data_IF_752811236750
#
_entry.id   IF_752811236750
#
_cell.length_a   1.000
_cell.length_b   1.000
_cell.length_c   1.000
_cell.angle_alpha   90.00
_cell.angle_beta   90.00
_cell.angle_gamma   90.00
#
_symmetry.space_group_name_H-M   'P 1'
#
loop_
_entity.id
_entity.type
_entity.pdbx_description
1 polymer ?
#
# COMPACT_ATOMS: atom_id res chain seq x y z
N UNK A 1 -44.19 -24.24 9.78
CA UNK A 1 -42.58 -24.61 10.14
C UNK A 1 -42.67 -25.54 10.86
N UNK A 2 -42.17 -26.86 10.62
CA UNK A 2 -42.23 -27.57 11.75
C UNK A 2 -40.42 -28.11 12.04
N UNK A 3 -40.17 -26.85 12.93
CA UNK A 3 -38.40 -26.85 13.53
C UNK A 3 -38.55 -27.36 15.34
N UNK A 4 -38.31 -28.15 15.62
CA UNK A 4 -37.89 -28.92 16.72
C UNK A 4 -37.31 -27.73 17.23
N UNK A 5 -37.39 -28.13 18.68
CA UNK A 5 -36.46 -26.75 19.30
C UNK A 5 -35.12 -26.89 19.51
N UNK A 6 -34.54 -28.07 18.88
CA UNK A 6 -33.23 -28.99 19.12
C UNK A 6 -32.29 -28.18 17.22
N UNK A 7 -33.54 -28.16 16.86
CA UNK A 7 -32.94 -27.43 15.15
C UNK A 7 -33.17 -26.38 15.27
N UNK A 8 -33.90 -25.32 15.97
CA UNK A 8 -33.34 -24.04 16.57
C UNK A 8 -32.56 -23.84 17.04
N UNK A 9 -31.75 -24.62 18.38
CA UNK A 9 -30.55 -23.96 19.09
C UNK A 9 -29.75 -24.13 17.67
N UNK A 10 -29.67 -25.25 16.60
CA UNK A 10 -28.48 -26.14 15.98
C UNK A 10 -28.31 -24.55 14.89
N UNK A 11 -29.31 -23.92 14.18
CA UNK A 11 -29.47 -22.67 13.07
C UNK A 11 -29.06 -21.51 13.85
N UNK A 12 -29.29 -21.17 15.59
CA UNK A 12 -28.72 -19.70 16.03
C UNK A 12 -27.17 -19.98 16.28
N UNK A 13 -26.92 -20.76 16.56
CA UNK A 13 -25.48 -21.36 17.17
C UNK A 13 -24.56 -21.55 15.58
N UNK A 14 -24.72 -22.01 14.66
CA UNK A 14 -24.29 -21.67 13.29
C UNK A 14 -24.41 -20.50 12.51
N UNK A 15 -25.33 -20.16 12.88
CA UNK A 15 -25.66 -18.76 12.60
C UNK A 15 -24.20 -17.44 13.03
N UNK A 16 -24.12 -17.46 14.76
CA UNK A 16 -23.84 -17.07 15.34
C UNK A 16 -21.86 -16.90 15.29
N UNK A 17 -21.65 -18.54 14.87
CA UNK A 17 -20.04 -19.06 14.56
C UNK A 17 -20.48 -18.35 13.10
N UNK A 18 -20.96 -18.42 11.96
CA UNK A 18 -20.89 -17.52 10.85
C UNK A 18 -20.66 -16.56 10.43
N UNK A 19 -21.48 -15.87 11.51
CA UNK A 19 -21.08 -14.47 11.52
C UNK A 19 -19.73 -13.93 12.12
N UNK A 20 -19.59 -14.50 13.25
CA UNK A 20 -18.33 -14.31 14.15
C UNK A 20 -17.59 -14.49 13.05
N UNK A 21 -17.26 -15.63 12.37
CA UNK A 21 -15.79 -16.07 11.40
C UNK A 21 -16.07 -15.08 10.34
N UNK A 22 -17.02 -14.56 9.86
CA UNK A 22 -17.36 -13.39 8.81
C UNK A 22 -16.45 -12.22 9.48
N UNK A 23 -16.99 -11.71 10.65
CA UNK A 23 -16.41 -10.18 10.91
C UNK A 23 -15.09 -10.39 11.40
N UNK A 24 -14.37 -11.48 11.71
CA UNK A 24 -12.96 -12.18 12.28
C UNK A 24 -12.18 -11.66 10.68
N UNK A 25 -13.07 -11.67 9.28
CA UNK A 25 -12.32 -11.85 8.47
C UNK A 25 -11.79 -12.84 8.08
N UNK A 26 -12.32 -13.58 8.14
CA UNK A 26 -12.38 -15.18 7.40
C UNK A 26 -13.32 -15.53 6.45
N UNK A 27 -13.66 -14.62 6.28
CA UNK A 27 -14.25 -14.40 4.89
C UNK A 27 -13.15 -13.97 3.70
N UNK A 28 -13.33 -14.78 2.56
CA UNK A 28 -12.44 -14.76 1.05
C UNK A 28 -12.31 -13.20 0.87
N UNK A 29 -11.64 -12.44 0.97
CA UNK A 29 -11.53 -11.21 0.52
C UNK A 29 -11.58 -11.46 -1.48
N UNK A 30 -12.50 -10.39 -1.80
CA UNK A 30 -12.05 -10.17 -3.19
C UNK A 30 -10.37 -9.86 -3.75
N UNK A 31 -10.02 -10.81 -4.39
CA UNK A 31 -8.54 -10.89 -4.60
C UNK A 31 -8.03 -9.52 -5.72
N UNK A 32 -8.08 -8.59 -5.40
CA UNK A 32 -7.18 -7.30 -5.79
C UNK A 32 -6.37 -7.77 -7.03
N UNK A 33 -6.04 -8.22 -7.84
CA UNK A 33 -5.29 -8.79 -8.91
C UNK A 33 -4.64 -7.63 -9.55
N UNK A 34 -4.95 -6.04 -8.94
CA UNK A 34 -4.46 -4.92 -9.48
C UNK A 34 -2.74 -4.98 -9.18
N UNK A 35 -1.85 -4.51 -9.71
CA UNK A 35 -0.74 -3.63 -9.57
C UNK A 35 -1.16 -2.47 -8.81
N UNK A 36 -0.44 -2.42 -7.16
CA UNK A 36 -0.65 -1.25 -6.46
C UNK A 36 -0.37 0.30 -7.45
N UNK A 37 -1.13 0.98 -7.13
CA UNK A 37 -0.72 2.31 -7.69
C UNK A 37 0.63 2.65 -7.41
N UNK A 38 1.39 3.76 -8.33
CA UNK A 38 2.69 3.97 -8.76
C UNK A 38 2.98 5.07 -7.51
N UNK A 39 3.87 4.78 -7.01
CA UNK A 39 4.34 5.51 -4.98
C UNK A 39 4.87 7.10 -5.74
N UNK A 40 4.49 7.29 -6.65
CA UNK A 40 6.26 8.53 -7.11
C UNK A 40 4.85 9.10 -7.90
N UNK A 41 3.84 9.33 -8.12
CA UNK A 41 3.30 10.22 -9.00
C UNK A 41 2.78 11.28 -8.52
N UNK A 42 2.82 11.90 -7.55
CA UNK A 42 2.89 13.07 -7.13
C UNK A 42 3.78 13.79 -6.34
N UNK A 43 5.12 12.91 -6.00
CA UNK A 43 6.71 13.12 -5.67
C UNK A 43 6.90 14.49 -6.15
N UNK A 44 7.96 15.20 -4.96
CA UNK A 44 8.83 16.20 -5.86
C UNK A 44 10.10 15.54 -6.33
N UNK A 45 10.40 15.57 -7.56
CA UNK A 45 11.37 14.99 -8.06
C UNK A 45 12.82 16.22 -8.27
N UNK A 46 13.80 15.76 -7.82
CA UNK A 46 15.38 16.49 -7.61
C UNK A 46 16.31 15.85 -8.37
N UNK A 47 16.71 16.25 -9.13
CA UNK A 47 17.82 15.86 -9.84
C UNK A 47 19.63 15.95 -8.82
N UNK A 48 20.08 14.84 -8.38
CA UNK A 48 21.58 14.95 -7.61
C UNK A 48 22.36 14.50 -7.94
N UNK A 49 23.87 14.29 -7.87
CA UNK A 49 24.81 13.28 -8.00
C UNK A 49 25.09 12.34 -6.59
N UNK A 50 25.30 11.00 -7.39
CA UNK A 50 25.94 9.97 -6.49
C UNK A 50 26.95 10.20 -5.12
N UNK A 51 26.67 10.07 -3.84
CA UNK A 51 27.90 11.16 -3.10
C UNK A 51 29.07 9.91 -2.85
N UNK A 52 29.18 8.81 -3.15
CA UNK A 52 30.04 8.05 -2.90
C UNK A 52 31.18 7.68 -3.57
N UNK A 53 31.43 7.58 -5.01
CA UNK A 53 32.66 7.03 -5.73
C UNK A 53 32.87 8.34 -6.84
N UNK A 54 33.88 8.75 -7.32
CA UNK A 54 33.96 9.41 -8.18
C UNK A 54 33.40 9.39 -9.50
N UNK A 55 32.50 8.37 -9.72
CA UNK A 55 31.70 7.93 -11.49
C UNK A 55 31.16 8.83 -11.35
N UNK A 56 30.35 9.49 -10.30
CA UNK A 56 29.46 10.65 -10.71
C UNK A 56 28.05 10.06 -10.93
N UNK A 57 27.82 9.25 -10.64
CA UNK A 57 26.36 8.84 -11.26
C UNK A 57 25.04 9.87 -10.80
N UNK A 58 24.30 10.32 -11.91
CA UNK A 58 22.99 11.01 -11.97
C UNK A 58 22.13 10.26 -11.11
N UNK A 59 21.15 11.04 -10.17
CA UNK A 59 20.34 10.48 -9.69
C UNK A 59 19.12 10.99 -9.70
N UNK A 60 17.63 10.32 -9.22
CA UNK A 60 16.73 11.66 -9.36
C UNK A 60 15.93 11.23 -8.18
N UNK A 61 16.06 11.98 -7.21
CA UNK A 61 15.42 11.90 -5.61
C UNK A 61 13.76 12.40 -5.86
N UNK A 62 13.24 11.43 -5.16
CA UNK A 62 11.57 12.19 -4.40
C UNK A 62 11.33 12.00 -3.23
N UNK A 63 10.96 13.29 -2.76
CA UNK A 63 10.64 13.91 -1.45
C UNK A 63 8.78 14.01 -1.09
N UNK A 64 8.42 13.78 0.05
CA UNK A 64 7.24 13.73 0.20
C UNK A 64 6.78 15.04 0.46
N UNK A 65 5.97 15.98 -0.20
CA UNK A 65 5.84 17.37 -0.44
C UNK A 65 5.65 17.80 -1.71
N UNK A 66 5.51 19.00 -2.06
CA UNK A 66 5.42 19.53 -3.64
C UNK A 66 6.03 20.78 -3.63
N UNK A 67 6.89 21.14 -2.53
CA UNK A 67 7.79 22.44 -2.17
C UNK A 67 6.97 23.66 -1.73
N UNK A 68 5.94 23.63 -1.41
CA UNK A 68 4.82 24.11 -0.14
C UNK A 68 5.59 24.49 0.81
N UNK A 69 5.83 25.39 1.16
CA UNK A 69 6.46 25.92 2.82
C UNK A 69 6.03 25.45 4.14
N UNK A 70 4.25 24.93 3.97
CA UNK A 70 3.90 24.27 4.76
C UNK A 70 3.98 22.82 4.81
N UNK A 71 5.07 22.07 3.85
CA UNK A 71 5.03 21.01 3.62
C UNK A 71 6.81 20.73 3.79
N UNK A 72 7.20 20.10 4.84
CA UNK A 72 8.37 19.79 5.25
C UNK A 72 8.85 18.45 4.41
N UNK A 73 9.38 18.89 3.63
CA UNK A 73 10.26 17.80 2.70
C UNK A 73 10.99 16.84 3.68
N UNK A 74 10.32 15.26 2.90
CA UNK A 74 11.39 14.05 3.78
C UNK A 74 11.83 13.03 2.33
N UNK A 75 12.85 12.98 2.23
CA UNK A 75 13.01 12.00 0.90
C UNK A 75 12.58 10.81 1.26
N UNK A 76 12.01 10.26 0.08
CA UNK A 76 11.40 8.67 0.56
C UNK A 76 12.00 7.24 -0.38
N UNK A 77 12.82 8.34 -1.59
CA UNK A 77 12.89 6.98 -2.95
C UNK A 77 14.06 7.89 -3.35
N UNK A 78 15.24 6.93 -3.81
CA UNK A 78 15.59 7.75 -5.09
C UNK A 78 16.66 6.28 -5.95
N UNK A 79 15.94 6.94 -7.43
CA UNK A 79 16.60 6.03 -7.92
C UNK A 79 17.93 6.63 -9.25
N UNK A 80 18.66 5.91 -10.37
CA UNK A 80 19.20 6.55 -11.21
C UNK A 80 18.60 7.68 -12.48
N UNK A 81 19.39 9.04 -13.09
CA UNK A 81 18.87 9.75 -13.78
C UNK A 81 19.52 9.25 -15.20
N UNK A 82 18.04 8.64 -16.01
CA UNK A 82 18.71 7.73 -17.29
C UNK A 82 18.67 8.94 -18.68
N UNK A 83 19.01 10.00 -17.97
CA UNK A 83 19.57 11.11 -18.85
C UNK A 83 21.29 11.19 -18.53
N UNK A 84 21.89 10.98 -17.63
CA UNK A 84 22.42 10.68 -16.85
C UNK A 84 23.84 9.94 -18.02
N UNK A 85 24.97 10.35 -18.58
CA UNK A 85 25.95 9.85 -20.04
C UNK A 85 26.94 8.76 -19.25
N UNK A 86 27.21 8.68 -18.14
CA UNK A 86 28.01 7.66 -17.70
C UNK A 86 27.40 6.39 -17.00
#
# INVERSE_FOLDING_TARGET
MDVSRRQFFKICAGGMAGTTVAALGFTPKMALAQARNYKLLRAKEIRNSCTYCSVGCGLLMYSLGDGAKNAKEAIYHIEGDPDHPV
#
